data_IF_517471155139
#
_entry.id   IF_517471155139
#
_cell.length_a   1.000
_cell.length_b   1.000
_cell.length_c   1.000
_cell.angle_alpha   90.00
_cell.angle_beta   90.00
_cell.angle_gamma   90.00
#
_symmetry.space_group_name_H-M   'P 1'
#
loop_
_entity.id
_entity.type
_entity.pdbx_description
1 polymer ?
#
# COMPACT_ATOMS: atom_id res chain seq x y z
N UNK A 1 -14.98 -14.03 -12.62
CA UNK A 1 -14.95 -13.24 -11.44
C UNK A 1 -14.34 -14.30 -10.29
N UNK A 2 -13.38 -13.55 -9.43
CA UNK A 2 -12.30 -14.31 -8.45
C UNK A 2 -13.98 -14.60 -7.55
N UNK A 3 -14.10 -15.52 -6.69
CA UNK A 3 -15.20 -15.94 -5.73
C UNK A 3 -14.30 -15.02 -4.22
N UNK A 4 -15.86 -14.55 -3.64
CA UNK A 4 -15.11 -13.94 -2.37
C UNK A 4 -14.64 -14.27 -1.39
N UNK A 5 -14.39 -15.90 -1.37
CA UNK A 5 -14.00 -16.45 0.10
C UNK A 5 -12.68 -16.49 -0.83
N UNK A 6 -11.82 -16.64 -1.81
CA UNK A 6 -10.26 -16.67 -2.68
C UNK A 6 -10.03 -15.23 -1.66
N UNK A 7 -10.82 -13.80 -1.68
CA UNK A 7 -10.02 -12.61 -1.02
C UNK A 7 -10.20 -13.03 0.20
N UNK A 8 -11.14 -13.75 1.51
CA UNK A 8 -10.42 -13.90 2.71
C UNK A 8 -9.70 -14.42 2.99
N UNK A 9 -9.54 -15.74 2.39
CA UNK A 9 -8.68 -16.56 2.43
C UNK A 9 -6.99 -15.99 2.25
N UNK A 10 -6.87 -14.96 1.36
CA UNK A 10 -5.63 -14.57 1.22
C UNK A 10 -5.34 -13.26 2.05
N UNK A 11 -6.43 -12.62 2.11
CA UNK A 11 -6.57 -11.82 3.42
C UNK A 11 -5.67 -12.48 5.13
N UNK A 12 -6.27 -13.53 5.20
CA UNK A 12 -5.78 -14.23 6.17
C UNK A 12 -4.48 -14.85 5.83
N UNK A 13 -3.86 -15.26 5.16
CA UNK A 13 -2.68 -15.59 5.05
C UNK A 13 -1.73 -14.09 5.09
N UNK A 14 -1.64 -12.84 4.42
CA UNK A 14 -1.33 -11.67 4.57
C UNK A 14 -1.19 -11.38 5.95
N UNK A 15 -2.21 -11.53 6.87
CA UNK A 15 -2.76 -11.60 8.48
C UNK A 15 -1.50 -12.09 8.74
N UNK A 16 -0.87 -13.50 8.66
CA UNK A 16 -0.04 -14.51 8.88
C UNK A 16 1.14 -13.92 8.88
N UNK A 17 1.79 -13.73 7.49
CA UNK A 17 3.13 -13.79 6.82
C UNK A 17 3.87 -12.34 6.72
N UNK A 18 2.46 -11.04 6.49
CA UNK A 18 3.22 -10.13 6.25
C UNK A 18 2.51 -8.75 6.89
N UNK A 19 1.66 -8.97 7.98
CA UNK A 19 1.39 -8.26 9.16
C UNK A 19 2.20 -8.63 10.37
N UNK A 20 3.22 -7.39 11.09
CA UNK A 20 3.53 -7.67 12.14
C UNK A 20 2.73 -6.31 13.20
N UNK A 21 2.73 -6.54 14.22
CA UNK A 21 2.29 -5.67 15.28
C UNK A 21 3.71 -5.52 15.96
N UNK A 22 3.99 -4.31 16.61
CA UNK A 22 5.02 -3.49 17.22
C UNK A 22 4.85 -3.87 18.82
N UNK A 23 5.85 -4.96 19.45
CA UNK A 23 5.68 -5.06 20.35
C UNK A 23 5.56 -4.11 21.56
N UNK A 24 4.65 -4.33 22.40
CA UNK A 24 3.90 -3.26 23.47
C UNK A 24 2.86 -2.22 22.84
N UNK A 25 2.50 -2.73 21.41
CA UNK A 25 1.63 -1.47 20.88
C UNK A 25 0.79 -0.33 21.71
N UNK A 26 0.20 -1.13 22.42
CA UNK A 26 -0.82 -0.54 22.73
C UNK A 26 -0.42 0.28 24.24
N UNK A 27 0.32 -0.44 25.13
CA UNK A 27 0.78 0.37 26.21
C UNK A 27 2.00 1.90 25.62
N UNK A 28 2.50 2.01 24.35
CA UNK A 28 3.06 2.80 23.44
C UNK A 28 2.47 4.19 22.74
N UNK A 29 0.74 3.22 22.81
CA UNK A 29 0.17 4.71 22.50
C UNK A 29 -0.25 5.52 23.28
N UNK A 30 -0.58 6.66 22.99
CA UNK A 30 -1.41 7.89 23.74
C UNK A 30 -2.85 7.18 24.22
N UNK A 31 -3.34 7.08 25.81
CA UNK A 31 -4.06 6.59 26.68
C UNK A 31 -5.44 6.48 25.42
N UNK A 32 -6.17 7.75 25.11
CA UNK A 32 -7.07 7.91 24.28
C UNK A 32 -7.10 6.71 23.21
N UNK A 33 -6.12 6.95 22.18
CA UNK A 33 -6.34 5.94 21.40
C UNK A 33 -6.17 4.34 21.35
N UNK A 34 -5.48 4.14 22.60
CA UNK A 34 -5.39 2.77 23.19
C UNK A 34 -6.18 2.35 23.56
N UNK A 35 -6.90 2.76 24.32
CA UNK A 35 -8.93 2.76 25.07
C UNK A 35 -10.14 2.35 23.65
N UNK A 36 -9.27 2.83 22.23
CA UNK A 36 -10.29 2.33 21.13
C UNK A 36 -9.81 0.93 20.70
N UNK A 37 -8.88 0.34 21.46
CA UNK A 37 -8.47 -1.14 20.80
C UNK A 37 -8.85 -2.09 22.05
N UNK A 38 -9.48 -3.20 21.92
CA UNK A 38 -9.39 -4.33 22.82
C UNK A 38 -8.62 -4.90 22.88
N UNK A 39 -7.86 -5.17 21.71
CA UNK A 39 -6.26 -5.77 21.82
C UNK A 39 -5.76 -5.18 20.43
N UNK A 40 -4.61 -5.85 20.74
CA UNK A 40 -3.33 -5.50 19.70
C UNK A 40 -4.01 -5.98 18.34
N UNK A 41 -4.71 -7.13 17.89
CA UNK A 41 -5.31 -8.19 17.15
C UNK A 41 -6.42 -7.01 16.67
N UNK A 42 -7.35 -6.18 17.07
CA UNK A 42 -8.43 -5.48 16.75
C UNK A 42 -7.49 -4.49 15.21
N UNK A 43 -6.02 -3.69 15.99
CA UNK A 43 -5.51 -3.42 15.08
C UNK A 43 -5.43 -4.08 13.67
N UNK A 44 -4.91 -5.37 13.65
CA UNK A 44 -4.74 -5.87 12.59
C UNK A 44 -6.02 -6.35 11.81
N UNK A 45 -7.31 -6.45 12.35
CA UNK A 45 -8.20 -6.76 11.69
C UNK A 45 -8.56 -5.05 10.93
N UNK A 46 -8.93 -4.18 11.73
CA UNK A 46 -9.18 -2.94 10.76
C UNK A 46 -8.02 -2.55 10.08
N UNK A 47 -6.89 -2.86 10.08
CA UNK A 47 -6.11 -3.05 8.70
C UNK A 47 -6.33 -3.88 7.67
N UNK A 48 -6.46 -4.99 7.78
CA UNK A 48 -7.14 -6.09 6.62
C UNK A 48 -8.80 -5.30 5.96
N UNK A 49 -9.13 -4.61 7.03
CA UNK A 49 -10.67 -4.10 6.49
C UNK A 49 -9.76 -2.93 5.45
N UNK A 50 -8.87 -2.17 5.85
CA UNK A 50 -8.63 -1.53 4.83
C UNK A 50 -7.94 -2.46 3.49
N UNK A 51 -7.21 -3.08 3.25
CA UNK A 51 -6.53 -4.05 2.45
C UNK A 51 -7.65 -4.49 1.50
N UNK A 52 -8.12 -4.67 2.19
CA UNK A 52 -9.97 -5.60 1.63
C UNK A 52 -10.31 -4.64 0.31
N UNK A 53 -9.70 -2.96 0.45
CA UNK A 53 -10.36 -2.48 -0.72
C UNK A 53 -9.43 -2.55 -2.35
N UNK A 54 -7.98 -3.05 -1.68
CA UNK A 54 -7.12 -3.29 -3.06
C UNK A 54 -7.79 -4.54 -3.81
N UNK A 55 -7.37 -4.25 -5.06
CA UNK A 55 -7.33 -5.69 -6.38
C UNK A 55 -6.81 -7.01 -5.37
N UNK A 56 -7.12 -8.16 -5.44
CA UNK A 56 -6.70 -9.42 -5.20
C UNK A 56 -5.44 -9.38 -5.74
N UNK A 57 -5.18 -8.93 -7.26
CA UNK A 57 -3.75 -9.43 -7.88
C UNK A 57 -3.15 -8.34 -7.15
N UNK A 58 -3.15 -7.16 -6.50
CA UNK A 58 -2.17 -6.67 -5.88
C UNK A 58 -2.16 -7.47 -4.59
N UNK A 59 -2.48 -7.63 -3.57
CA UNK A 59 -2.89 -8.74 -2.58
C UNK A 59 -2.03 -10.23 -2.69
N UNK A 60 -2.25 -10.93 -3.86
CA UNK A 60 -0.72 -11.85 -4.43
C UNK A 60 0.11 -11.11 -4.52
N UNK A 61 -0.10 -10.28 -5.07
CA UNK A 61 1.32 -10.10 -5.40
C UNK A 61 2.62 -9.59 -4.06
N UNK A 62 1.71 -9.11 -3.31
CA UNK A 62 1.95 -8.36 -1.94
C UNK A 62 2.54 -9.84 -1.29
N UNK A 63 1.86 -10.65 -1.23
CA UNK A 63 2.00 -12.07 -0.96
C UNK A 63 2.86 -13.29 -1.12
N UNK A 64 3.01 -12.87 -2.74
CA UNK A 64 4.06 -13.56 -3.53
C UNK A 64 5.75 -12.95 -2.92
N UNK A 65 5.68 -11.63 -2.64
CA UNK A 65 6.75 -11.25 -3.00
C UNK A 65 7.75 -11.81 -1.66
N UNK A 66 8.92 -11.56 -1.84
CA UNK A 66 10.33 -12.35 -0.84
C UNK A 66 10.23 -11.36 -0.05
N UNK A 67 10.72 -10.39 0.00
CA UNK A 67 10.25 -9.21 0.66
C UNK A 67 9.16 -8.13 0.90
N UNK A 68 9.29 -7.38 1.70
CA UNK A 68 7.99 -6.34 2.15
C UNK A 68 7.13 -6.38 3.13
N UNK A 69 7.29 -6.09 4.39
CA UNK A 69 6.04 -6.61 5.32
C UNK A 69 5.32 -4.98 5.77
N UNK A 70 4.19 -5.68 6.44
CA UNK A 70 3.44 -4.20 7.15
C UNK A 70 3.78 -4.15 8.42
N UNK A 71 4.04 -3.09 9.21
CA UNK A 71 4.18 -2.92 10.43
C UNK A 71 3.11 -2.37 11.21
N UNK A 72 2.06 -2.24 11.98
CA UNK A 72 1.32 -1.74 13.08
C UNK A 72 2.30 -1.20 13.75
N UNK A 73 2.42 0.35 13.91
CA UNK A 73 3.11 0.70 15.29
C UNK A 73 2.65 1.79 15.54
N UNK A 74 2.98 2.39 16.82
CA UNK A 74 2.85 3.63 17.72
C UNK A 74 3.08 4.95 16.80
N UNK A 75 3.83 5.14 16.27
CA UNK A 75 4.63 6.32 15.38
C UNK A 75 4.13 6.91 14.28
N UNK A 76 4.75 7.62 13.65
CA UNK A 76 4.14 8.20 12.15
C UNK A 76 4.37 7.13 11.55
N UNK A 77 3.57 7.44 10.25
CA UNK A 77 3.20 7.06 9.37
C UNK A 77 4.71 6.82 8.13
N UNK A 78 4.93 6.16 7.57
CA UNK A 78 6.73 5.70 6.92
C UNK A 78 6.64 4.70 5.94
N UNK A 79 7.57 4.74 5.09
CA UNK A 79 8.30 3.20 4.50
C UNK A 79 9.61 3.47 4.48
N UNK A 80 10.01 2.35 4.91
CA UNK A 80 11.68 2.15 5.39
C UNK A 80 12.02 0.84 3.91
N UNK A 81 12.65 1.25 3.25
CA UNK A 81 13.61 0.59 2.28
C UNK A 81 14.83 -0.87 3.06
N UNK A 82 14.94 -1.34 2.85
CA UNK A 82 16.10 -2.36 3.17
C UNK A 82 15.87 -3.10 4.21
N UNK A 83 16.93 -3.70 5.02
CA UNK A 83 16.85 -4.53 6.05
C UNK A 83 16.32 -3.59 7.59
N UNK A 84 15.03 -4.52 8.30
CA UNK A 84 14.51 -3.28 9.63
C UNK A 84 14.54 -4.19 10.79
N UNK A 85 14.70 -4.13 11.65
CA UNK A 85 14.67 -4.89 13.28
C UNK A 85 13.71 -4.66 13.77
N UNK A 86 12.37 -5.93 13.84
CA UNK A 86 11.36 -5.63 14.76
C UNK A 86 11.80 -6.38 15.77
N UNK A 87 12.17 -6.22 17.31
CA UNK A 87 12.54 -6.60 18.72
C UNK A 87 13.51 -7.65 17.56
N UNK A 88 12.82 -9.05 17.85
CA UNK A 88 14.39 -10.23 17.20
C UNK A 88 13.84 -10.42 15.73
N UNK A 89 13.20 -10.25 14.84
CA UNK A 89 13.25 -10.04 13.75
C UNK A 89 13.49 -9.40 12.58
N UNK A 90 13.74 -9.92 11.84
CA UNK A 90 14.86 -8.94 10.36
C UNK A 90 13.61 -9.01 9.49
N UNK A 91 13.31 -7.82 9.11
CA UNK A 91 12.44 -7.69 7.85
C UNK A 91 12.70 -6.68 7.06
N UNK A 92 12.62 -6.77 5.71
CA UNK A 92 12.68 -6.52 4.62
C UNK A 92 11.74 -5.15 3.75
N UNK A 93 11.89 -3.65 3.69
CA UNK A 93 11.51 -3.26 2.74
C UNK A 93 9.62 -3.10 4.02
N UNK A 94 9.90 -2.15 4.72
CA UNK A 94 8.33 -2.16 5.67
C UNK A 94 7.66 -1.04 5.75
N UNK A 95 6.65 -0.83 5.32
CA UNK A 95 5.55 -0.52 5.32
C UNK A 95 5.24 0.23 7.05
N UNK A 96 5.52 1.24 7.71
CA UNK A 96 4.99 1.27 8.79
C UNK A 96 3.79 2.32 8.84
N UNK A 97 2.13 1.64 9.79
CA UNK A 97 1.19 2.11 9.55
C UNK A 97 0.62 2.62 11.30
N UNK A 98 0.21 3.68 11.55
CA UNK A 98 0.08 4.03 12.89
C UNK A 98 -0.98 3.32 13.51
N UNK A 99 -1.17 2.87 14.25
CA UNK A 99 -1.88 2.45 14.81
C UNK A 99 -3.43 3.25 14.44
N UNK A 100 -3.26 4.64 15.49
CA UNK A 100 -3.83 6.00 15.22
C UNK A 100 -4.83 6.17 13.95
N UNK A 101 -4.39 5.76 12.59
CA UNK A 101 -5.17 6.00 11.83
C UNK A 101 -5.80 4.86 11.29
N UNK A 102 -5.87 3.74 11.75
CA UNK A 102 -6.75 2.80 11.59
C UNK A 102 -8.21 2.89 12.26
N UNK A 103 -8.18 3.96 13.12
CA UNK A 103 -9.64 4.27 13.91
C UNK A 103 -10.42 4.89 12.74
N UNK A 104 -9.89 5.72 12.32
CA UNK A 104 -10.29 6.38 10.84
C UNK A 104 -10.88 5.81 9.30
N UNK A 105 -12.13 5.37 8.97
CA UNK A 105 -11.91 5.88 7.35
C UNK A 105 -11.56 6.44 6.51
N UNK A 106 -10.60 6.36 6.28
CA UNK A 106 -9.89 6.95 5.54
C UNK A 106 -8.29 6.60 4.48
N UNK A 107 -7.98 7.46 4.26
CA UNK A 107 -6.74 6.83 3.12
C UNK A 107 -5.75 6.43 4.10
N UNK A 108 -5.58 7.20 5.11
CA UNK A 108 -4.10 7.07 5.83
C UNK A 108 -3.15 5.69 5.94
N UNK A 109 -4.29 4.87 6.32
CA UNK A 109 -3.56 3.09 6.45
C UNK A 109 -3.03 2.70 5.41
N UNK A 110 -3.13 3.15 4.07
CA UNK A 110 -3.11 2.60 2.60
C UNK A 110 -1.84 3.42 2.08
N UNK A 111 -1.82 4.04 2.65
CA UNK A 111 -0.71 5.28 2.00
C UNK A 111 0.87 4.87 1.91
N UNK A 112 1.15 4.30 3.64
CA UNK A 112 2.21 3.36 3.89
C UNK A 112 2.65 2.53 3.16
N UNK A 113 1.31 1.50 2.61
CA UNK A 113 1.32 0.39 2.46
C UNK A 113 1.75 0.39 0.38
N UNK A 114 1.07 1.43 0.16
CA UNK A 114 1.35 1.85 -1.22
C UNK A 114 2.19 2.21 -1.29
N UNK A 115 3.09 3.36 -0.54
CA UNK A 115 4.68 3.58 -0.53
C UNK A 115 5.34 1.82 -0.85
N UNK A 116 5.08 1.16 0.22
CA UNK A 116 5.75 -0.65 0.00
C UNK A 116 5.57 -0.86 -1.82
N UNK A 117 4.23 -1.14 -2.03
CA UNK A 117 3.98 -1.29 -3.62
C UNK A 117 4.54 -0.56 -4.74
N UNK A 118 5.17 0.72 -4.63
CA UNK A 118 5.39 1.56 -5.41
C UNK A 118 6.94 0.98 -5.54
N UNK A 119 7.61 0.93 -4.22
CA UNK A 119 9.20 0.15 -4.74
C UNK A 119 9.23 -1.13 -5.08
N UNK A 120 8.16 -2.37 -4.52
CA UNK A 120 8.13 -3.67 -4.99
C UNK A 120 7.81 -3.50 -6.59
N UNK A 121 7.32 -2.62 -7.36
CA UNK A 121 6.43 -2.89 -8.48
C UNK A 121 7.44 -2.17 -9.53
N UNK A 122 8.53 -0.79 -9.13
CA UNK A 122 9.57 -0.52 -9.19
C UNK A 122 10.79 -1.29 -9.76
N UNK A 123 11.07 -1.99 -8.13
CA UNK A 123 12.55 -2.75 -8.53
C UNK A 123 12.48 -4.35 -7.98
N UNK A 124 11.36 -4.57 -8.13
CA UNK A 124 11.40 -6.06 -6.44
C UNK A 124 11.61 -6.06 -5.36
N UNK A 125 12.00 -5.08 -4.58
CA UNK A 125 12.38 -4.37 -3.58
C UNK A 125 13.78 -4.46 -3.26
N UNK A 126 14.18 -4.20 -4.35
CA UNK A 126 15.90 -4.03 -3.97
C UNK A 126 16.13 -3.12 -3.35
N UNK A 127 16.89 -2.60 -2.55
CA UNK A 127 17.15 -1.79 -1.16
C UNK A 127 17.94 -0.57 -1.69
N UNK A 128 18.38 -0.19 -3.62
CA UNK A 128 18.51 0.70 -3.87
C UNK A 128 18.05 0.88 -5.65
N UNK A 129 17.05 0.13 -5.20
CA UNK A 129 16.05 0.17 -6.84
C UNK A 129 15.11 1.29 -6.90
N UNK A 130 14.96 1.39 -8.16
CA UNK A 130 13.98 2.60 -8.19
C UNK A 130 12.64 1.82 -7.75
N UNK A 131 11.81 3.24 -7.57
CA UNK A 131 10.52 3.03 -6.98
C UNK A 131 9.68 3.30 -8.78
N UNK A 132 8.30 2.58 -8.73
CA UNK A 132 7.60 2.96 -10.12
C UNK A 132 6.83 3.80 -10.51
N UNK A 133 7.07 5.10 -8.99
CA UNK A 133 6.94 6.43 -9.19
C UNK A 133 7.87 7.12 -10.20
N UNK A 134 9.27 6.46 -9.92
CA UNK A 134 10.59 7.11 -10.30
C UNK A 134 10.59 6.78 -11.84
N UNK A 135 9.27 6.13 -12.63
CA UNK A 135 9.15 5.69 -14.31
C UNK A 135 9.82 4.36 -14.37
N UNK A 136 9.97 3.81 -13.90
CA UNK A 136 10.84 2.17 -13.79
C UNK A 136 9.30 1.01 -13.65
N UNK A 137 9.20 -0.18 -14.10
CA UNK A 137 8.15 -0.64 -13.41
C UNK A 137 9.38 -2.08 -14.16
N UNK A 138 9.61 -3.56 -12.65
CA UNK A 138 9.41 -4.97 -12.89
C UNK A 138 9.45 -5.42 -14.22
N UNK A 139 7.85 -5.30 -14.84
CA UNK A 139 7.64 -5.83 -16.25
C UNK A 139 7.79 -4.65 -17.38
N UNK A 140 7.26 -5.16 -18.44
CA UNK A 140 7.10 -3.85 -19.64
C UNK A 140 5.36 -2.98 -19.28
N UNK A 141 4.74 -3.73 -19.13
CA UNK A 141 3.51 -3.44 -18.78
C UNK A 141 3.32 -2.65 -17.36
N UNK A 142 4.09 -2.90 -16.19
CA UNK A 142 4.56 -2.02 -15.41
C UNK A 142 5.28 -0.36 -15.52
N UNK A 143 6.30 -0.76 -16.77
CA UNK A 143 7.11 0.39 -16.97
C UNK A 143 6.76 1.13 -17.44
N UNK A 144 5.17 0.68 -19.05
CA UNK A 144 4.38 2.12 -19.50
C UNK A 144 3.54 2.49 -18.48
N UNK A 145 2.97 2.08 -16.99
CA UNK A 145 2.44 2.76 -15.65
C UNK A 145 2.99 4.03 -15.65
N UNK A 146 4.28 3.02 -15.13
CA UNK A 146 5.17 3.86 -14.50
C UNK A 146 5.78 5.29 -15.09
N UNK A 147 5.75 5.37 -16.69
CA UNK A 147 6.11 6.74 -17.21
C UNK A 147 4.97 7.85 -17.24
N UNK A 148 4.36 7.03 -17.20
CA UNK A 148 2.92 7.99 -16.93
C UNK A 148 2.73 9.04 -15.68
N UNK A 149 3.27 8.29 -14.48
CA UNK A 149 3.17 8.67 -13.31
C UNK A 149 3.78 10.28 -13.05
N UNK A 150 5.35 10.04 -13.23
CA UNK A 150 6.08 11.53 -13.67
C UNK A 150 5.43 12.70 -14.07
N UNK A 151 5.19 12.56 -15.26
CA UNK A 151 4.63 12.38 -16.12
C UNK A 151 2.69 13.88 -15.56
N UNK A 152 2.25 12.65 -15.01
CA UNK A 152 0.66 13.46 -14.85
C UNK A 152 1.22 14.25 -13.63
N UNK A 153 1.73 13.87 -12.29
CA UNK A 153 2.37 14.40 -11.06
C UNK A 153 2.72 16.14 -11.99
N UNK A 154 3.37 16.21 -12.78
CA UNK A 154 3.78 17.27 -13.22
C UNK A 154 2.66 17.99 -13.89
N UNK A 155 1.52 17.51 -14.72
CA UNK A 155 -0.06 18.71 -14.90
C UNK A 155 -0.23 18.97 -13.34
N UNK A 156 0.03 18.72 -12.22
CA UNK A 156 -0.39 19.30 -11.43
C UNK A 156 -1.82 19.18 -10.55
N UNK A 157 -2.59 18.37 -11.44
CA UNK A 157 -3.83 17.75 -11.07
C UNK A 157 -3.60 17.12 -9.29
N UNK A 158 -3.62 17.15 -8.50
CA UNK A 158 -3.21 16.49 -7.48
C UNK A 158 -4.41 16.84 -6.95
N UNK A 159 -4.73 15.88 -6.00
CA UNK A 159 -5.78 15.34 -5.09
C UNK A 159 -5.75 15.85 -3.99
N UNK A 160 -4.61 16.25 -3.05
CA UNK A 160 -4.35 16.77 -2.40
C UNK A 160 -3.00 17.56 -1.85
N UNK A 161 -2.75 18.10 -0.41
CA UNK A 161 -1.53 18.62 -0.07
C UNK A 161 -0.34 17.67 0.00
N UNK A 162 -0.74 16.23 0.77
CA UNK A 162 0.53 15.86 0.79
C UNK A 162 0.80 15.06 -0.75
N UNK A 163 -0.03 14.65 -1.89
CA UNK A 163 0.40 14.45 -2.85
C UNK A 163 1.03 15.55 -3.89
N UNK A 164 1.26 16.46 -3.19
CA UNK A 164 2.19 17.69 -4.22
C UNK A 164 3.94 16.99 -3.77
N UNK A 165 4.25 16.25 -2.66
CA UNK A 165 5.75 16.57 -2.57
C UNK A 165 6.80 15.95 -3.29
N UNK A 166 5.77 15.00 -3.78
CA UNK A 166 6.84 13.91 -4.62
C UNK A 166 6.23 12.80 -5.84
N UNK A 167 6.86 12.52 -6.53
CA UNK A 167 5.69 11.60 -8.05
C UNK A 167 5.42 9.99 -6.79
N UNK A 168 6.19 10.49 -5.90
CA UNK A 168 5.96 9.15 -5.24
C UNK A 168 4.55 8.87 -3.95
N UNK A 169 4.87 10.24 -2.93
CA UNK A 169 3.64 10.33 -2.83
C UNK A 169 2.41 10.97 -3.17
N UNK A 170 2.47 11.49 -4.52
CA UNK A 170 1.06 11.81 -5.43
C UNK A 170 0.62 9.99 -6.09
N UNK A 171 1.63 9.25 -6.38
CA UNK A 171 0.62 7.80 -6.39
C UNK A 171 0.33 7.16 -5.04
N UNK A 172 0.78 7.35 -4.04
CA UNK A 172 1.02 6.42 -2.69
C UNK A 172 -0.96 6.97 -2.28
N UNK A 173 -0.99 8.65 -2.82
CA UNK A 173 -2.24 9.17 -1.67
C UNK A 173 -3.50 8.64 -2.94
N UNK A 174 -3.09 8.85 -4.44
CA UNK A 174 -4.08 8.36 -5.32
C UNK A 174 -4.72 7.24 -5.60
N UNK A 175 -3.55 6.08 -4.97
CA UNK A 175 -4.18 4.56 -5.12
C UNK A 175 -4.94 4.30 -3.69
N UNK A 176 -4.64 5.26 -2.41
CA UNK A 176 -5.17 5.44 -1.31
C UNK A 176 -6.69 5.85 -1.53
N UNK A 177 -6.62 6.71 -2.57
CA UNK A 177 -8.11 7.63 -2.87
C UNK A 177 -9.04 6.57 -3.49
N UNK A 178 -8.30 6.39 -4.45
CA UNK A 178 -9.01 5.24 -5.38
C UNK A 178 -9.54 4.35 -4.41
N UNK A 179 -8.72 3.44 -3.71
CA UNK A 179 -9.85 2.91 -3.11
C UNK A 179 -10.40 2.99 -2.14
N UNK A 180 -10.88 4.02 -1.17
CA UNK A 180 -11.54 4.42 -0.85
C UNK A 180 -12.72 5.61 -0.84
N UNK A 181 -12.20 6.47 -1.82
CA UNK A 181 -13.33 7.33 -2.90
C UNK A 181 -13.08 7.48 -4.09
N UNK A 182 -13.21 6.71 -4.76
CA UNK A 182 -12.77 6.41 -6.52
C UNK A 182 -12.97 8.10 -7.26
N UNK A 183 -14.70 8.25 -7.00
CA UNK A 183 -15.37 9.60 -7.07
C UNK A 183 -14.66 11.06 -7.05
N UNK A 184 -14.00 11.02 -5.94
CA UNK A 184 -13.48 12.23 -5.70
C UNK A 184 -11.95 12.58 -6.48
N UNK A 185 -11.23 11.20 -6.67
CA UNK A 185 -10.06 11.02 -7.15
C UNK A 185 -10.95 11.49 -8.63
N UNK A 186 -11.85 10.74 -9.38
CA UNK A 186 -11.88 11.37 -10.83
C UNK A 186 -12.35 12.85 -10.59
N UNK A 187 -12.70 13.06 -9.80
CA UNK A 187 -13.53 14.85 -9.86
C UNK A 187 -11.89 15.35 -9.81
N UNK A 188 -10.82 15.46 -9.25
CA UNK A 188 -9.63 15.76 -8.64
C UNK A 188 -8.56 15.85 -9.90
N UNK A 189 -8.46 14.34 -10.39
CA UNK A 189 -7.56 13.94 -11.51
C UNK A 189 -8.06 12.80 -12.07
N UNK A 190 -9.02 13.38 -13.13
CA UNK A 190 -9.48 12.10 -14.07
C UNK A 190 -8.39 11.41 -14.69
N UNK A 191 -7.51 11.77 -15.23
CA UNK A 191 -6.30 11.11 -15.85
C UNK A 191 -5.47 9.92 -14.93
N UNK A 192 -5.02 10.30 -13.78
CA UNK A 192 -4.96 9.96 -12.55
C UNK A 192 -5.85 8.13 -12.44
N UNK A 193 -7.09 8.49 -12.11
CA UNK A 193 -7.96 7.87 -11.94
C UNK A 193 -8.49 6.86 -13.18
N UNK A 194 -8.18 6.99 -14.55
CA UNK A 194 -8.35 6.25 -15.94
C UNK A 194 -6.63 5.83 -15.90
N UNK A 195 -5.73 5.96 -15.18
CA UNK A 195 -4.82 4.95 -15.24
C UNK A 195 -4.84 4.01 -14.22
N UNK A 196 -4.93 4.38 -13.15
CA UNK A 196 -5.44 3.25 -12.20
C UNK A 196 -6.36 2.48 -12.40
N UNK A 197 -7.76 2.71 -12.91
CA UNK A 197 -8.46 1.94 -13.60
C UNK A 197 -8.12 0.55 -14.57
N UNK A 198 -7.06 1.07 -14.90
CA UNK A 198 -6.85 -0.05 -16.07
C UNK A 198 -5.83 -0.32 -16.06
N UNK A 199 -4.69 -0.53 -14.78
CA UNK A 199 -3.70 -1.38 -14.20
C UNK A 199 -3.83 -1.67 -13.03
N UNK A 200 -3.78 -0.79 -12.03
CA UNK A 200 -3.82 -0.92 -10.54
C UNK A 200 -4.66 -1.49 -9.94
N UNK A 201 -6.34 -1.41 -10.22
CA UNK A 201 -7.09 -2.09 -9.70
C UNK A 201 -8.19 -2.54 -10.62
N UNK A 202 -6.99 -3.28 -12.10
CA UNK A 202 -7.82 -3.74 -13.32
C UNK A 202 -7.23 -5.43 -12.70
N UNK A 203 -8.23 -6.03 -12.54
CA UNK A 203 -7.23 -7.42 -12.08
C UNK A 203 -7.31 -8.31 -13.42
N UNK A 204 -7.62 -8.03 -14.49
CA UNK A 204 -6.92 -8.42 -15.80
C UNK A 204 -5.70 -8.22 -16.17
N UNK A 205 -5.09 -6.97 -15.89
CA UNK A 205 -4.01 -6.64 -15.95
C UNK A 205 -2.79 -7.27 -15.20
N UNK A 206 -3.29 -7.45 -13.81
CA UNK A 206 -2.55 -8.32 -12.57
C UNK A 206 -2.23 -9.50 -13.20
N UNK A 207 -3.18 -10.32 -14.16
CA UNK A 207 -2.82 -11.76 -14.81
C UNK A 207 -2.29 -11.57 -15.33
N UNK A 208 -2.08 -10.74 -16.73
CA UNK A 208 -1.62 -10.97 -17.82
C UNK A 208 0.30 -10.94 -17.32
N UNK A 209 0.16 -9.73 -15.95
CA UNK A 209 1.87 -9.97 -16.00
C UNK A 209 2.39 -10.22 -15.01
N UNK A 210 1.43 -11.38 -14.63
CA UNK A 210 2.38 -11.83 -13.75
C UNK A 210 2.52 -14.09 -14.18
N UNK A 211 1.82 -13.71 -15.82
CA UNK A 211 2.46 -14.63 -16.71
C UNK A 211 3.37 -14.58 -17.60
N UNK A 212 4.02 -12.94 -17.37
CA UNK A 212 5.14 -12.91 -18.01
C UNK A 212 6.34 -12.85 -17.31
N UNK A 213 6.67 -12.92 -15.81
CA UNK A 213 7.92 -13.25 -14.95
C UNK A 213 7.55 -14.88 -15.12
#
# INVERSE_FOLDING_TARGET
MPHPLDKERLLKELKVRKIHVYPRLLAELPREVAARFDSPWDTVERLAAALHRLPMGALNFLLASPTGAIVIAPGGSRYARGPQTLHRTRLENVAFVPAAELLEEDIAPLRAVVRLYDHLLGSAGAADGPCLSDGVGITPGWTEVATQIPRLFALGHNPGPISRSSPADYFAHSVAQYAVRPRDLNAADPNMHKLLARSFFSENFWRQKNAES
#
